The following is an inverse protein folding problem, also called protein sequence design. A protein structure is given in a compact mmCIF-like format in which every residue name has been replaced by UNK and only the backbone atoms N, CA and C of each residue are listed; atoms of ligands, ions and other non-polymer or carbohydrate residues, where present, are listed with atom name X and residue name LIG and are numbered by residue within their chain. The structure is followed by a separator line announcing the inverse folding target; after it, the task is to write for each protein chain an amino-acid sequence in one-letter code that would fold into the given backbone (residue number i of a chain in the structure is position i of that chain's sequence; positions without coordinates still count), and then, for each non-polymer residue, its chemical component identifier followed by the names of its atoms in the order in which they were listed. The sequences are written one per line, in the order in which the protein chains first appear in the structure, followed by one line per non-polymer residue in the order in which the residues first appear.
data_IF_301995555368
#
_entry.id   IF_301995555368
#
_cell.length_a   1.000
_cell.length_b   1.000
_cell.length_c   1.000
_cell.angle_alpha   90.00
_cell.angle_beta   90.00
_cell.angle_gamma   90.00
#
_symmetry.space_group_name_H-M   'P 1'
#
loop_
_entity.id
_entity.type
_entity.pdbx_description
1 polymer ?
#
# COMPACT_ATOMS: atom_id res chain seq x y z
N UNK A 1 19.01 -34.02 6.10
CA UNK A 1 18.68 -32.88 5.13
C UNK A 1 16.89 -32.24 5.79
N UNK A 2 16.98 -31.01 6.40
CA UNK A 2 15.78 -30.42 6.95
C UNK A 2 14.96 -29.63 6.22
N UNK A 3 14.04 -29.58 6.02
CA UNK A 3 13.26 -28.73 4.94
C UNK A 3 13.28 -27.35 5.84
N UNK A 4 13.90 -26.46 4.96
CA UNK A 4 13.81 -25.00 4.62
C UNK A 4 12.26 -24.76 4.90
N UNK A 5 11.24 -24.33 6.09
CA UNK A 5 9.92 -23.75 5.76
C UNK A 5 10.28 -22.13 5.51
N UNK A 6 9.32 -21.82 4.32
CA UNK A 6 9.85 -20.77 4.04
C UNK A 6 9.81 -19.13 4.52
N UNK A 7 10.39 -18.54 5.51
CA UNK A 7 10.68 -17.20 5.61
C UNK A 7 9.72 -16.19 5.48
N UNK A 8 8.62 -15.92 6.23
CA UNK A 8 7.88 -15.04 6.27
C UNK A 8 8.44 -13.76 6.52
N UNK A 9 8.80 -12.94 5.76
CA UNK A 9 9.96 -11.97 5.66
C UNK A 9 9.96 -11.22 7.05
N UNK A 10 11.47 -11.41 7.63
CA UNK A 10 11.90 -10.45 8.24
C UNK A 10 12.60 -9.23 7.19
N UNK A 11 12.36 -8.09 7.37
CA UNK A 11 13.27 -7.42 6.88
C UNK A 11 14.80 -6.79 7.68
N UNK A 12 15.68 -7.53 7.09
CA UNK A 12 17.26 -7.35 6.79
C UNK A 12 17.47 -6.82 5.61
N UNK A 13 17.30 -5.79 4.80
CA UNK A 13 17.96 -4.39 3.84
C UNK A 13 19.56 -4.47 3.93
N UNK A 14 20.14 -5.39 3.06
CA UNK A 14 21.24 -5.20 2.99
C UNK A 14 21.67 -4.19 1.93
N UNK A 15 22.38 -3.04 1.66
CA UNK A 15 23.38 -2.43 0.87
C UNK A 15 24.76 -2.19 0.74
N UNK A 16 24.96 -2.62 0.00
CA UNK A 16 26.55 -3.28 0.05
C UNK A 16 26.97 -1.73 -0.94
N UNK A 17 27.84 -0.62 -0.54
CA UNK A 17 28.10 0.29 -1.38
C UNK A 17 29.41 0.33 -1.28
N UNK A 18 30.59 0.08 -1.68
CA UNK A 18 31.72 1.17 -1.44
C UNK A 18 32.63 0.26 0.26
N UNK A 19 32.28 -1.01 0.45
CA UNK A 19 33.23 -1.45 1.49
C UNK A 19 32.80 -0.96 2.73
N UNK A 20 31.58 -0.33 2.73
CA UNK A 20 31.28 -0.26 4.73
C UNK A 20 29.52 -0.44 4.47
N UNK A 21 29.38 -1.21 5.51
CA UNK A 21 28.21 -1.49 6.12
C UNK A 21 27.20 -1.03 6.50
N UNK A 22 26.30 -0.16 6.09
CA UNK A 22 24.98 0.95 6.55
C UNK A 22 23.72 0.55 6.83
N UNK A 23 23.80 0.85 8.24
CA UNK A 23 22.04 0.06 9.08
C UNK A 23 21.53 0.71 9.18
N UNK A 24 19.89 0.99 7.88
CA UNK A 24 18.54 2.02 7.99
C UNK A 24 17.92 1.51 8.98
N UNK A 25 17.38 2.47 10.31
CA UNK A 25 16.22 1.88 11.02
C UNK A 25 14.99 3.04 10.17
N UNK A 26 14.15 2.57 9.90
CA UNK A 26 12.64 3.78 9.66
C UNK A 26 12.47 3.64 11.25
N UNK A 27 12.02 4.40 12.11
CA UNK A 27 12.32 5.88 11.77
C UNK A 27 13.55 6.33 12.37
N UNK A 28 14.17 5.68 12.52
CA UNK A 28 15.73 6.09 13.50
C UNK A 28 16.93 6.61 13.17
N UNK A 29 16.92 7.02 11.71
CA UNK A 29 18.43 7.37 11.05
C UNK A 29 19.12 6.19 10.52
N UNK A 30 20.25 6.51 10.11
CA UNK A 30 21.34 6.03 9.40
C UNK A 30 22.48 5.42 10.41
N UNK A 31 22.98 4.14 10.77
CA UNK A 31 24.33 3.82 11.67
C UNK A 31 24.82 3.06 10.95
N UNK A 32 26.20 3.46 11.29
CA UNK A 32 27.53 3.13 10.54
C UNK A 32 28.27 1.45 11.13
N UNK A 33 27.64 1.90 12.47
CA UNK A 33 27.43 0.34 14.10
C UNK A 33 26.81 -0.55 13.83
N UNK A 34 27.28 -1.92 13.64
CA UNK A 34 25.94 -3.36 14.06
C UNK A 34 26.50 -3.12 15.67
N UNK A 35 24.85 -3.40 16.00
CA UNK A 35 24.64 -3.35 17.42
C UNK A 35 25.17 -4.31 17.70
N UNK A 36 25.05 -4.45 19.27
CA UNK A 36 25.89 -6.05 19.83
C UNK A 36 24.41 -6.85 19.86
N UNK A 37 24.64 -8.18 19.20
CA UNK A 37 23.57 -8.85 19.08
C UNK A 37 22.25 -9.33 20.36
N UNK A 38 22.57 -8.06 21.33
CA UNK A 38 21.25 -8.20 21.87
C UNK A 38 20.32 -6.81 22.20
N UNK A 39 20.58 -5.98 21.12
CA UNK A 39 19.61 -4.97 20.81
C UNK A 39 18.91 -5.55 19.60
N UNK A 40 18.84 -6.60 18.99
CA UNK A 40 17.65 -7.01 18.10
C UNK A 40 16.25 -6.82 18.40
N UNK A 41 16.01 -5.22 17.27
CA UNK A 41 14.51 -4.84 17.68
C UNK A 41 13.75 -5.88 17.11
N UNK A 42 13.01 -6.54 18.72
CA UNK A 42 12.28 -7.18 18.26
C UNK A 42 10.68 -6.45 18.25
N UNK A 43 10.55 -5.14 17.51
CA UNK A 43 9.53 -4.99 17.25
C UNK A 43 8.89 -5.39 15.97
N UNK A 44 8.38 -6.74 16.08
CA UNK A 44 7.23 -7.34 15.09
C UNK A 44 6.29 -7.21 14.99
N UNK A 45 6.18 -6.40 13.72
CA UNK A 45 4.65 -5.52 13.37
C UNK A 45 4.31 -6.86 12.47
N UNK A 46 3.36 -7.38 12.42
CA UNK A 46 2.93 -8.32 11.24
C UNK A 46 2.89 -7.24 10.10
N UNK A 47 3.21 -7.83 8.87
CA UNK A 47 3.05 -7.26 7.26
C UNK A 47 1.38 -6.84 7.07
N UNK A 48 1.57 -5.68 6.91
CA UNK A 48 -0.01 -5.73 6.67
C UNK A 48 -0.91 -6.19 5.51
N UNK A 49 0.46 -6.20 4.10
CA UNK A 49 0.27 -6.89 3.27
C UNK A 49 0.53 -8.62 3.77
N UNK A 50 -1.27 -9.18 4.19
CA UNK A 50 -0.72 -10.45 4.45
C UNK A 50 0.24 -11.65 3.60
N UNK A 51 1.17 -12.51 3.73
CA UNK A 51 2.11 -13.81 3.70
C UNK A 51 1.95 -13.31 1.90
N UNK A 52 3.56 -13.54 2.00
CA UNK A 52 3.95 -13.14 -0.31
C UNK A 52 3.35 -14.13 -0.76
N UNK A 53 2.16 -13.82 -1.80
CA UNK A 53 1.33 -14.12 -2.96
C UNK A 53 2.18 -14.05 -4.02
N UNK A 54 3.51 -14.90 -4.29
CA UNK A 54 4.05 -14.74 -5.35
C UNK A 54 3.55 -14.91 -6.70
N UNK A 55 2.18 -14.61 -6.57
CA UNK A 55 1.31 -14.76 -7.68
C UNK A 55 0.41 -12.94 -8.29
N UNK A 56 0.52 -12.49 -6.87
CA UNK A 56 0.35 -11.55 -6.79
C UNK A 56 1.22 -10.44 -7.27
N UNK A 57 0.63 -9.24 -8.31
CA UNK A 57 1.41 -8.00 -8.79
C UNK A 57 0.98 -6.70 -7.03
N UNK A 58 2.22 -6.66 -6.17
CA UNK A 58 2.19 -6.20 -5.33
C UNK A 58 2.90 -4.84 -5.30
N UNK A 59 2.14 -3.42 -5.03
CA UNK A 59 2.84 -2.20 -4.97
C UNK A 59 2.41 -1.52 -4.02
N UNK A 60 3.46 -1.02 -3.41
CA UNK A 60 3.70 -0.11 -2.00
C UNK A 60 3.92 1.19 -2.35
N UNK A 61 3.38 2.37 -1.42
CA UNK A 61 3.02 3.21 -1.32
C UNK A 61 4.52 4.28 -1.47
N UNK A 62 5.40 3.40 -1.04
CA UNK A 62 6.86 4.23 -1.70
C UNK A 62 7.39 4.07 -3.43
N UNK A 63 6.41 3.00 -3.98
CA UNK A 63 7.23 2.65 -5.38
C UNK A 63 6.56 3.73 -6.24
N UNK A 64 7.73 3.86 -6.84
CA UNK A 64 7.68 5.21 -7.96
C UNK A 64 6.28 4.64 -8.95
N UNK A 65 5.57 3.60 -8.62
CA UNK A 65 4.98 2.86 -9.62
C UNK A 65 3.46 3.72 -8.93
N UNK A 66 3.21 4.20 -8.10
CA UNK A 66 2.30 4.76 -6.83
C UNK A 66 2.64 5.78 -6.99
N UNK A 67 1.68 7.13 -8.05
CA UNK A 67 1.98 8.56 -7.79
C UNK A 67 0.98 9.17 -7.43
N UNK A 68 0.68 10.77 -7.11
CA UNK A 68 -0.45 11.19 -6.33
C UNK A 68 -0.02 11.96 -5.27
N UNK A 69 -1.45 11.58 -4.38
CA UNK A 69 -1.61 11.76 -3.09
C UNK A 69 -0.30 13.10 -2.07
N UNK A 70 -0.29 12.48 -0.80
CA UNK A 70 0.96 12.88 -0.26
C UNK A 70 1.60 12.09 0.78
N UNK A 71 3.04 11.49 0.37
CA UNK A 71 3.89 10.38 0.79
C UNK A 71 4.46 11.24 2.26
N UNK A 72 3.89 10.18 2.68
CA UNK A 72 4.15 10.02 4.47
C UNK A 72 5.03 9.58 5.05
N UNK A 73 6.56 10.06 5.00
CA UNK A 73 7.45 9.33 4.65
C UNK A 73 7.83 8.72 6.36
N UNK A 74 6.93 9.47 7.36
CA UNK A 74 7.25 8.25 8.52
C UNK A 74 6.30 7.32 8.78
N UNK A 75 5.51 7.37 7.80
CA UNK A 75 4.31 6.38 7.80
C UNK A 75 3.28 6.86 8.65
N UNK A 76 1.94 6.22 8.18
CA UNK A 76 1.03 6.20 9.39
C UNK A 76 0.72 5.26 10.13
N UNK A 77 0.81 5.62 11.73
CA UNK A 77 1.18 3.95 12.31
C UNK A 77 2.16 3.08 12.22
N UNK A 78 3.24 3.31 11.63
CA UNK A 78 4.28 2.93 11.22
C UNK A 78 4.31 1.92 9.72
N UNK A 79 3.07 2.44 9.21
CA UNK A 79 3.19 1.33 7.51
C UNK A 79 3.11 2.67 6.66
N UNK A 80 3.94 2.74 5.75
CA UNK A 80 4.23 3.54 4.72
C UNK A 80 2.84 3.80 3.91
N UNK A 81 2.59 5.53 3.60
CA UNK A 81 1.06 5.77 2.72
C UNK A 81 1.42 6.94 2.30
N UNK A 82 0.38 6.62 1.16
CA UNK A 82 -0.03 7.93 0.44
C UNK A 82 -1.08 8.52 0.88
N UNK A 83 -1.16 9.74 1.31
CA UNK A 83 -2.69 10.50 1.22
C UNK A 83 -3.35 10.84 0.38
N UNK A 84 -4.27 10.87 0.27
CA UNK A 84 -5.53 11.21 -0.38
C UNK A 84 -6.46 12.23 0.14
N UNK A 85 -6.50 13.89 0.17
CA UNK A 85 -7.01 14.73 0.91
C UNK A 85 -8.68 14.69 -0.17
N UNK A 86 -9.27 15.83 0.62
CA UNK A 86 -10.84 15.77 -0.08
C UNK A 86 -10.47 16.71 -1.65
N UNK A 87 -11.65 16.25 -2.59
CA UNK A 87 -11.98 16.53 -3.82
C UNK A 87 -11.05 17.82 -4.44
N UNK A 88 -11.13 18.81 -3.37
CA UNK A 88 -10.65 20.44 -4.11
C UNK A 88 -9.47 20.46 -3.76
N UNK A 89 -8.63 19.49 -3.43
CA UNK A 89 -7.15 19.35 -2.92
C UNK A 89 -6.62 19.32 -4.40
N UNK A 90 -5.05 19.59 -4.50
CA UNK A 90 -4.66 18.99 -5.41
C UNK A 90 -3.47 17.85 -5.01
N UNK A 91 -3.66 17.40 -3.65
CA UNK A 91 -3.85 15.65 -3.57
C UNK A 91 -4.61 14.98 -3.78
N UNK A 92 -5.83 15.08 -4.05
CA UNK A 92 -6.87 14.21 -4.38
C UNK A 92 -7.31 12.78 -5.07
N UNK A 93 -5.88 12.00 -5.51
CA UNK A 93 -6.02 11.15 -6.26
C UNK A 93 -4.39 10.37 -6.09
N UNK A 94 -4.70 9.34 -6.19
CA UNK A 94 -3.57 8.21 -6.58
C UNK A 94 -3.80 7.34 -7.40
N UNK A 95 -2.53 7.32 -8.94
CA UNK A 95 -2.50 6.34 -9.45
C UNK A 95 -1.41 5.61 -9.22
N UNK A 96 -2.10 4.46 -9.84
CA UNK A 96 -0.88 2.77 -9.64
C UNK A 96 -1.01 2.01 -11.01
N UNK A 97 0.15 1.83 -10.92
CA UNK A 97 0.85 1.55 -12.32
C UNK A 97 1.25 -0.19 -12.35
N UNK A 98 0.20 -1.45 -12.69
CA UNK A 98 0.77 -2.42 -12.98
C UNK A 98 0.98 -3.09 -13.63
N UNK A 99 2.55 -3.93 -13.93
CA UNK A 99 2.50 -4.52 -15.61
C UNK A 99 2.47 -6.42 -14.92
N UNK A 100 1.51 -6.25 -15.56
CA UNK A 100 1.37 -8.48 -15.34
C UNK A 100 2.48 -8.91 -16.58
N UNK A 101 2.72 -10.07 -16.34
CA UNK A 101 3.29 -10.72 -17.46
C UNK A 101 2.43 -12.07 -17.86
N UNK A 102 1.55 -12.06 -17.36
CA UNK A 102 0.75 -13.69 -17.59
C UNK A 102 -1.14 -12.99 -17.45
N UNK A 103 -1.91 -13.59 -18.05
CA UNK A 103 -3.70 -13.50 -18.03
C UNK A 103 -3.60 -13.80 -16.49
N UNK A 104 -4.52 -12.96 -16.00
CA UNK A 104 -4.99 -13.44 -14.56
C UNK A 104 -6.60 -13.51 -14.96
N UNK A 105 -7.01 -14.76 -14.21
CA UNK A 105 -8.89 -15.20 -14.43
C UNK A 105 -9.52 -14.73 -13.01
N UNK A 106 -10.42 -14.64 -13.10
CA UNK A 106 -11.33 -13.74 -12.26
C UNK A 106 -10.21 -12.81 -11.21
N UNK A 107 -9.83 -11.47 -11.80
CA UNK A 107 -9.08 -10.74 -10.58
C UNK A 107 -9.61 -9.90 -9.87
N UNK A 108 -9.00 -9.79 -8.66
CA UNK A 108 -9.72 -8.99 -7.44
C UNK A 108 -7.90 -8.06 -6.97
N UNK A 109 -8.28 -7.14 -6.87
CA UNK A 109 -7.93 -5.52 -6.40
C UNK A 109 -7.92 -5.93 -4.71
N UNK A 110 -6.77 -5.69 -3.73
CA UNK A 110 -6.32 -5.41 -2.73
C UNK A 110 -6.51 -4.51 -2.61
N UNK A 111 -6.35 -3.74 -1.45
CA UNK A 111 -6.08 -2.16 -0.98
C UNK A 111 -6.12 -2.09 0.39
N UNK A 112 -4.73 -2.00 1.31
CA UNK A 112 -4.17 -1.74 2.56
C UNK A 112 -4.68 0.03 2.24
N UNK A 113 -5.64 0.40 3.50
CA UNK A 113 -6.21 1.33 3.73
C UNK A 113 -6.49 1.97 5.49
N UNK A 114 -6.76 2.80 5.18
CA UNK A 114 -6.92 3.58 6.61
C UNK A 114 -7.64 5.01 6.65
N UNK A 115 -8.95 5.49 7.01
CA UNK A 115 -10.23 6.35 7.42
C UNK A 115 -9.70 7.57 8.07
N UNK A 116 -10.04 8.40 7.63
CA UNK A 116 -9.79 9.61 8.70
C UNK A 116 -10.09 9.69 10.03
N UNK A 117 -10.43 8.57 10.62
CA UNK A 117 -11.30 9.08 11.85
C UNK A 117 -12.12 10.03 12.18
N UNK A 118 -12.86 10.06 11.10
CA UNK A 118 -14.16 11.26 11.31
C UNK A 118 -15.61 10.74 11.72
N UNK A 119 -15.90 10.36 12.32
CA UNK A 119 -16.64 9.04 12.99
C UNK A 119 -18.08 9.51 12.64
N UNK A 120 -18.71 10.91 11.53
CA UNK A 120 -19.58 11.16 11.92
C UNK A 120 -20.05 11.22 9.97
N UNK A 121 -18.57 10.89 9.75
CA UNK A 121 -18.43 10.91 7.79
C UNK A 121 -17.36 10.14 7.24
N UNK A 122 -17.62 9.11 6.76
CA UNK A 122 -16.51 8.31 6.15
C UNK A 122 -16.00 8.89 4.95
N UNK A 123 -14.59 9.17 4.68
CA UNK A 123 -14.56 9.49 2.94
C UNK A 123 -14.55 8.83 1.91
N UNK A 124 -15.42 9.72 1.03
CA UNK A 124 -15.84 9.22 0.01
C UNK A 124 -14.86 9.13 -1.08
N UNK A 125 -14.91 7.81 -1.64
CA UNK A 125 -14.64 7.95 -2.75
C UNK A 125 -14.59 7.06 -4.10
N UNK A 126 -13.70 7.02 -5.21
CA UNK A 126 -13.89 6.05 -6.21
C UNK A 126 -12.52 5.69 -6.92
N UNK A 127 -12.69 4.28 -7.08
CA UNK A 127 -12.09 3.66 -7.63
C UNK A 127 -12.17 3.27 -9.20
N UNK A 128 -11.03 3.61 -10.04
CA UNK A 128 -11.32 2.75 -11.44
C UNK A 128 -10.15 2.05 -11.78
N UNK A 129 -10.31 1.24 -12.22
CA UNK A 129 -9.75 0.34 -13.08
C UNK A 129 -9.54 -0.03 -14.65
N UNK A 130 -8.35 0.43 -15.43
CA UNK A 130 -8.11 0.56 -16.87
C UNK A 130 -8.92 1.15 -17.07
N UNK A 131 -9.74 2.57 -16.11
CA UNK A 131 -11.04 3.24 -16.68
C UNK A 131 -12.47 2.84 -16.28
N UNK A 132 -12.51 1.24 -16.10
CA UNK A 132 -13.64 0.86 -15.70
C UNK A 132 -13.65 1.12 -13.98
N UNK A 133 -15.02 1.70 -13.67
CA UNK A 133 -15.61 1.78 -12.26
C UNK A 133 -15.47 0.68 -11.34
N UNK A 134 -14.96 0.20 -9.78
CA UNK A 134 -14.59 -0.52 -9.27
C UNK A 134 -15.28 -0.57 -8.03
N UNK A 135 -15.48 0.77 -7.21
CA UNK A 135 -16.21 1.13 -6.26
C UNK A 135 -16.00 2.63 -6.37
N UNK A 136 -17.19 3.41 -5.69
CA UNK A 136 -17.92 4.27 -5.57
C UNK A 136 -18.90 4.20 -4.26
N UNK A 137 -18.53 4.87 -3.11
CA UNK A 137 -19.05 5.10 -2.03
C UNK A 137 -18.09 5.89 -1.02
N UNK A 138 -18.72 5.54 -0.09
CA UNK A 138 -18.23 5.75 1.57
C UNK A 138 -17.28 4.52 1.97
N UNK A 139 -16.00 4.93 2.51
CA UNK A 139 -15.13 4.48 2.58
C UNK A 139 -15.73 3.31 3.64
N UNK A 140 -14.81 1.94 3.52
CA UNK A 140 -14.93 0.87 4.51
C UNK A 140 -13.58 0.83 5.18
N UNK A 141 -12.55 1.42 4.79
CA UNK A 141 -11.73 1.22 5.95
C UNK A 141 -12.29 1.50 7.44
N UNK A 142 -11.40 1.30 8.61
CA UNK A 142 -11.85 1.56 9.78
C UNK A 142 -11.27 2.73 10.12
N UNK A 143 -11.58 3.23 10.98
CA UNK A 143 -10.81 4.65 11.92
C UNK A 143 -9.76 3.92 12.72
N UNK A 144 -8.73 4.84 12.40
CA UNK A 144 -7.36 4.83 12.94
C UNK A 144 -6.96 3.30 13.40
N UNK A 145 -6.88 2.84 11.80
CA UNK A 145 -6.67 1.23 12.07
C UNK A 145 -6.38 0.94 10.75
N UNK A 146 -5.55 0.26 10.05
CA UNK A 146 -4.93 -0.29 9.04
C UNK A 146 -6.30 -1.76 8.83
N UNK A 147 -6.50 -1.71 7.51
CA UNK A 147 -6.91 -3.37 7.08
C UNK A 147 -6.95 -2.97 5.43
N UNK A 148 -7.27 -4.66 5.18
CA UNK A 148 -7.04 -4.76 3.70
C UNK A 148 -8.40 -4.92 2.95
N UNK A 149 -8.95 -4.17 2.20
CA UNK A 149 -10.43 -4.41 1.37
C UNK A 149 -10.11 -5.10 0.20
N UNK A 150 -11.21 -5.70 -0.26
CA UNK A 150 -10.94 -6.34 -1.79
C UNK A 150 -12.18 -5.93 -2.41
N UNK A 151 -11.54 -5.84 -3.52
CA UNK A 151 -12.46 -5.28 -4.55
C UNK A 151 -12.16 -6.23 -6.12
N UNK A 152 -13.79 -6.92 -6.25
CA UNK A 152 -13.56 -7.70 -7.28
C UNK A 152 -13.62 -6.93 -8.54
N UNK A 153 -12.86 -7.09 -9.50
CA UNK A 153 -12.48 -6.33 -10.99
C UNK A 153 -13.87 -6.79 -11.90
N UNK A 154 -14.35 -5.84 -12.93
CA UNK A 154 -15.33 -6.31 -13.62
C UNK A 154 -15.22 -7.44 -14.63
N UNK A 155 -14.07 -7.04 -15.24
CA UNK A 155 -13.43 -8.04 -15.97
C UNK A 155 -12.79 -8.96 -15.50
N UNK A 156 -13.54 -10.32 -16.25
CA UNK A 156 -13.26 -11.77 -15.57
C UNK A 156 -11.68 -12.23 -16.02
N UNK A 157 -10.96 -11.31 -16.84
CA UNK A 157 -10.14 -12.31 -17.38
C UNK A 157 -8.71 -10.56 -18.03
N UNK A 158 -7.58 -10.28 -17.25
CA UNK A 158 -7.15 -9.24 -17.90
C UNK A 158 -5.93 -10.05 -18.08
N UNK A 159 -5.71 -9.45 -19.58
CA UNK A 159 -4.60 -9.87 -20.50
C UNK A 159 -3.59 -9.01 -19.61
N UNK A 160 -1.94 -9.82 -20.13
CA UNK A 160 -0.67 -9.75 -19.92
C UNK A 160 -0.40 -7.83 -20.61
N UNK A 161 0.35 -7.18 -19.60
CA UNK A 161 0.74 -5.79 -19.98
C UNK A 161 0.50 -4.61 -19.18
N UNK A 162 0.32 -3.54 -19.20
CA UNK A 162 -0.06 -2.28 -18.65
C UNK A 162 -1.22 -2.20 -17.78
N UNK A 163 -1.63 -1.46 -16.74
CA UNK A 163 -2.58 -1.63 -16.55
C UNK A 163 -2.69 -0.49 -15.00
N UNK A 164 -4.05 0.49 -15.33
CA UNK A 164 -4.03 1.38 -14.37
C UNK A 164 -5.18 1.73 -13.78
N UNK A 165 -4.84 1.82 -12.48
CA UNK A 165 -5.52 1.77 -10.77
C UNK A 165 -5.72 3.12 -11.14
N UNK A 166 -6.50 3.68 -10.47
CA UNK A 166 -6.79 5.26 -9.82
C UNK A 166 -7.75 5.24 -8.76
N UNK A 167 -7.66 6.01 -7.68
CA UNK A 167 -8.43 5.82 -6.50
C UNK A 167 -8.27 7.61 -6.37
N UNK A 168 -9.33 7.84 -6.23
CA UNK A 168 -9.99 9.56 -6.09
C UNK A 168 -11.03 10.05 -5.08
N UNK A 169 -10.59 10.48 -4.07
CA UNK A 169 -11.17 11.44 -3.27
C UNK A 169 -12.70 12.06 -4.21
N UNK A 170 -13.51 11.31 -3.39
CA UNK A 170 -14.69 12.30 -3.97
C UNK A 170 -16.13 13.47 -3.05
N UNK A 171 -15.53 12.72 -1.52
CA UNK A 171 -15.95 14.01 -1.03
C UNK A 171 -15.09 15.18 -0.64
N UNK A 172 -16.15 16.53 -0.85
CA UNK A 172 -15.18 18.16 -0.48
C UNK A 172 -14.26 18.07 0.54
N UNK A 173 -13.48 19.27 0.53
CA UNK A 173 -12.31 19.62 1.38
C UNK A 173 -11.09 19.37 0.84
N UNK A 174 -9.90 20.03 1.66
CA UNK A 174 -8.71 20.37 1.63
C UNK A 174 -8.11 19.80 2.21
N UNK A 175 -6.60 20.15 1.37
CA UNK A 175 -5.03 19.41 1.73
C UNK A 175 -5.30 19.62 3.14
N UNK A 176 -4.22 19.05 3.83
CA UNK A 176 -4.03 18.63 5.80
C UNK A 176 -5.13 18.71 5.98
N UNK A 177 -6.46 18.85 5.80
CA UNK A 177 -8.34 18.53 6.38
C UNK A 177 -8.42 17.32 6.31
N UNK A 178 -10.01 16.79 6.76
CA UNK A 178 -10.93 15.96 6.60
C UNK A 178 -11.46 16.13 5.49
N UNK A 179 -12.50 15.01 4.54
CA UNK A 179 -12.19 13.81 4.93
C UNK A 179 -10.39 13.76 3.96
N UNK A 180 -9.77 12.72 4.24
CA UNK A 180 -8.66 12.02 3.73
C UNK A 180 -8.92 10.49 3.92
N UNK A 181 -7.84 10.11 2.94
CA UNK A 181 -7.76 8.09 3.10
C UNK A 181 -6.07 7.95 2.86
N UNK A 182 -5.84 7.43 3.60
CA UNK A 182 -4.47 6.60 3.75
C UNK A 182 -4.41 5.40 2.84
N UNK A 183 -3.35 5.03 1.50
CA UNK A 183 -3.33 3.94 0.96
C UNK A 183 -1.84 3.30 1.33
N UNK A 184 -1.47 2.05 1.37
CA UNK A 184 -0.50 1.90 2.10
C UNK A 184 -0.09 1.09 1.10
N UNK A 185 -0.47 0.09 0.11
CA UNK A 185 -0.40 -0.74 -1.01
C UNK A 185 -1.72 -1.06 -1.70
N UNK A 186 -1.52 -1.25 -2.85
CA UNK A 186 -2.30 -1.82 -3.98
C UNK A 186 -1.95 -3.21 -4.43
N UNK A 187 -2.64 -4.28 -4.44
CA UNK A 187 -2.48 -5.58 -4.64
C UNK A 187 -3.31 -6.40 -5.58
N UNK A 188 -2.88 -6.55 -7.10
CA UNK A 188 -3.68 -7.11 -7.95
C UNK A 188 -3.17 -8.90 -8.00
N UNK A 189 -4.60 -9.42 -8.03
CA UNK A 189 -4.10 -10.94 -7.92
C UNK A 189 -5.50 -11.94 -8.39
N UNK A 190 -5.25 -13.24 -8.47
CA UNK A 190 -6.38 -13.77 -9.21
C UNK A 190 -7.61 -14.02 -7.45
N UNK A 191 -8.51 -14.38 -7.73
CA UNK A 191 -9.47 -15.11 -6.79
C UNK A 191 -9.68 -16.38 -6.41
N UNK A 192 -8.85 -16.88 -5.88
CA UNK A 192 -8.81 -18.53 -5.75
C UNK A 192 -9.96 -18.85 -4.11
#
# INVERSE_FOLDING_TARGET
MTEITRLDRAAMIYFCSEGQDYFTRLPGGVTTAIPAAKELLTDYHPALAAPEDPRAFTLFADSPAMNGGIKVAAGIKEEPAQVIYGAGSDCAAITVKFTTDRELTDPVLELGGMDDNLSATRAAYRITFDGSEVFNGASTFPDDAWTVERYPLPQKKLAPGEHELKITMTAPGVRGGKPWLAVAFARLKENH
#
